data_IF_509018657476
#
_entry.id   IF_509018657476
#
_cell.length_a   1.000
_cell.length_b   1.000
_cell.length_c   1.000
_cell.angle_alpha   90.00
_cell.angle_beta   90.00
_cell.angle_gamma   90.00
#
_symmetry.space_group_name_H-M   'P 1'
#
loop_
_entity.id
_entity.type
_entity.pdbx_description
1 polymer ?
#
# COMPACT_ATOMS: atom_id res chain seq x y z
N UNK A 1 -0.02 -11.37 -0.47
CA UNK A 1 -1.15 -10.55 -1.06
C UNK A 1 -2.37 -10.84 -1.16
N UNK A 2 -3.22 -10.24 -0.07
CA UNK A 2 -4.38 -10.40 -0.13
C UNK A 2 -5.25 -8.70 -0.54
N UNK A 3 -6.27 -8.91 -0.96
CA UNK A 3 -7.07 -7.90 -1.41
C UNK A 3 -8.81 -7.79 -0.76
N UNK A 4 -9.18 -6.72 -0.26
CA UNK A 4 -10.29 -7.16 0.97
C UNK A 4 -11.24 -5.72 0.36
N UNK A 5 -12.61 -5.80 0.01
CA UNK A 5 -13.12 -4.50 0.04
C UNK A 5 -13.65 -4.19 1.54
N UNK A 6 -13.83 -3.23 1.59
CA UNK A 6 -13.72 -2.79 2.93
C UNK A 6 -15.39 -1.28 2.88
N UNK A 7 -16.91 -1.97 2.84
CA UNK A 7 -17.66 -1.11 2.47
C UNK A 7 -17.64 0.26 1.59
N UNK A 8 -17.69 1.05 2.41
CA UNK A 8 -18.02 2.41 1.47
C UNK A 8 -16.51 3.10 1.49
N UNK A 9 -15.53 2.64 2.01
CA UNK A 9 -14.23 2.77 2.69
C UNK A 9 -12.85 2.58 1.16
N UNK A 10 -13.57 1.82 0.44
CA UNK A 10 -12.50 1.27 -0.85
C UNK A 10 -12.44 -0.06 -0.24
N UNK A 11 -10.91 -0.24 -0.87
CA UNK A 11 -10.17 -1.53 -0.70
C UNK A 11 -8.55 -1.34 0.45
N UNK A 12 -8.68 -2.61 1.16
CA UNK A 12 -7.32 -2.58 1.38
C UNK A 12 -6.60 -3.62 1.07
N UNK A 13 -5.63 -3.01 0.65
CA UNK A 13 -4.18 -4.38 0.21
C UNK A 13 -3.21 -5.17 1.48
N UNK A 14 -3.57 -5.90 2.11
CA UNK A 14 -2.54 -6.91 2.53
C UNK A 14 -1.29 -6.90 2.12
N UNK A 15 -0.21 -6.71 2.50
CA UNK A 15 0.97 -6.69 1.48
C UNK A 15 1.52 -8.29 1.99
N UNK A 16 1.63 -8.61 2.78
CA UNK A 16 2.13 -9.41 3.94
C UNK A 16 1.34 -9.83 5.33
N UNK A 17 0.48 -11.25 5.74
CA UNK A 17 0.40 -11.17 6.91
C UNK A 17 1.09 -11.52 8.04
N UNK A 18 2.52 -11.14 8.21
CA UNK A 18 3.46 -11.06 9.22
C UNK A 18 3.26 -9.28 9.58
N UNK A 19 4.05 -9.06 10.79
CA UNK A 19 4.11 -7.85 10.84
C UNK A 19 5.39 -6.77 10.20
N UNK A 20 5.05 -6.02 9.62
CA UNK A 20 5.76 -5.03 8.58
C UNK A 20 6.16 -3.89 9.38
N UNK A 21 7.68 -4.04 9.30
CA UNK A 21 8.22 -3.03 10.14
C UNK A 21 9.07 -2.48 9.47
N UNK A 22 9.36 -1.06 9.43
CA UNK A 22 10.46 0.18 8.88
C UNK A 22 11.86 -0.35 9.05
N UNK A 23 12.33 -1.54 9.87
CA UNK A 23 13.87 -1.70 10.09
C UNK A 23 13.95 -3.17 9.47
N UNK A 24 13.22 -3.66 8.67
CA UNK A 24 13.54 -4.55 7.95
C UNK A 24 13.59 -4.08 6.41
N UNK A 25 14.39 -4.79 5.90
CA UNK A 25 14.91 -4.10 4.83
C UNK A 25 14.21 -4.71 3.30
N UNK A 26 13.62 -5.81 3.50
CA UNK A 26 12.57 -6.53 2.72
C UNK A 26 11.39 -5.79 3.11
N UNK A 27 10.74 -5.77 3.75
CA UNK A 27 9.14 -4.94 3.68
C UNK A 27 9.63 -3.78 3.21
N UNK A 28 10.78 -2.74 3.87
CA UNK A 28 10.52 -1.79 2.60
C UNK A 28 10.67 -1.79 1.12
N UNK A 29 11.82 -2.96 0.48
CA UNK A 29 11.60 -3.64 -0.86
C UNK A 29 10.36 -3.62 -1.68
N UNK A 30 9.27 -4.32 -0.30
CA UNK A 30 7.91 -4.71 -0.84
C UNK A 30 7.21 -3.62 -1.04
N UNK A 31 7.03 -2.40 -0.15
CA UNK A 31 6.50 -1.59 0.08
C UNK A 31 6.63 -0.57 -1.42
N UNK A 32 8.06 -0.34 -1.37
CA UNK A 32 8.32 0.85 -2.92
C UNK A 32 7.80 0.15 -4.12
N UNK A 33 8.04 -1.73 -4.40
CA UNK A 33 7.31 -2.69 -5.74
C UNK A 33 5.88 -1.94 -5.51
N UNK A 34 5.30 -2.15 -4.58
CA UNK A 34 3.90 -1.97 -4.68
C UNK A 34 3.17 -0.70 -4.97
N UNK A 35 4.16 0.23 -4.40
CA UNK A 35 3.55 1.61 -4.31
C UNK A 35 3.52 2.07 -5.89
N UNK A 36 4.95 1.34 -7.07
CA UNK A 36 5.09 1.75 -8.33
C UNK A 36 4.06 1.28 -8.69
N UNK A 37 3.46 0.03 -8.75
CA UNK A 37 2.22 -0.72 -9.29
C UNK A 37 1.10 0.18 -8.83
N UNK A 38 1.01 0.46 -8.09
CA UNK A 38 -0.30 1.48 -7.95
C UNK A 38 -0.40 2.69 -8.86
N UNK A 39 0.84 3.21 -8.43
CA UNK A 39 1.07 4.90 -9.15
C UNK A 39 1.14 4.50 -10.53
N UNK A 40 1.60 3.56 -11.25
CA UNK A 40 1.25 3.04 -12.90
C UNK A 40 -0.09 3.05 -12.71
N UNK A 41 -1.26 2.26 -12.08
CA UNK A 41 -2.41 2.20 -12.13
C UNK A 41 -2.95 2.99 -12.10
N UNK A 42 -2.25 4.13 -11.65
CA UNK A 42 -3.07 5.91 -11.50
C UNK A 42 -4.47 5.32 -10.30
N UNK A 43 -3.88 4.78 -9.52
CA UNK A 43 -4.49 4.15 -7.68
C UNK A 43 -3.83 5.82 -7.01
N UNK A 44 -2.90 5.87 -6.99
CA UNK A 44 -2.36 6.94 -5.93
C UNK A 44 -2.25 8.17 -6.30
N UNK A 45 -3.35 8.97 -5.25
CA UNK A 45 -2.98 10.45 -5.61
C UNK A 45 -2.15 11.27 -4.84
N UNK A 46 -1.37 12.54 -5.55
CA UNK A 46 -0.41 13.14 -4.61
C UNK A 46 -1.03 13.75 -3.56
N UNK A 47 -0.26 13.34 -2.33
CA UNK A 47 -0.38 13.64 -1.02
C UNK A 47 -1.52 15.22 -0.78
N UNK A 48 -2.54 15.09 -0.96
CA UNK A 48 -3.41 16.65 -0.50
C UNK A 48 -2.88 17.14 1.20
N UNK A 49 -1.72 17.82 1.27
CA UNK A 49 -1.54 18.52 2.29
C UNK A 49 -3.07 18.83 3.07
N UNK A 50 -3.46 18.40 4.07
CA UNK A 50 -4.80 19.26 4.98
C UNK A 50 -3.93 20.13 5.38
N UNK A 51 -4.82 21.28 5.22
CA UNK A 51 -4.47 22.61 5.28
C UNK A 51 -5.27 22.98 6.40
#
# INVERSE_FOLDING_TARGET
MRIESVEDKGTLIVLTPERFTASNPDHVALAERVRELLDRAGLLKPLQSQS
#
